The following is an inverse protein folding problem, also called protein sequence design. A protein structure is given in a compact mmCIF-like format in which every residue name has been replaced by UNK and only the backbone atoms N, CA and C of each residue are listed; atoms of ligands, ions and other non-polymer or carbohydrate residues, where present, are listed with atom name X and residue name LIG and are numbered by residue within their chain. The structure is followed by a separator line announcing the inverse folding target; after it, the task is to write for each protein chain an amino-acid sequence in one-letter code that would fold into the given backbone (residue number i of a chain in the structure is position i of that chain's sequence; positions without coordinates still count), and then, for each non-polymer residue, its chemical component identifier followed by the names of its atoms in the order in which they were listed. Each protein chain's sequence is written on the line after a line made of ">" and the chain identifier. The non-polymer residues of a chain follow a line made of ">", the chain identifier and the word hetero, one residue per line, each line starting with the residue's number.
data_IF_625032777743
#
_entry.id   IF_625032777743
#
_cell.length_a   1.000
_cell.length_b   1.000
_cell.length_c   1.000
_cell.angle_alpha   90.00
_cell.angle_beta   90.00
_cell.angle_gamma   90.00
#
_symmetry.space_group_name_H-M   'P 1'
#
loop_
_entity.id
_entity.type
_entity.pdbx_description
1 polymer ?
#
# COMPACT_ATOMS: atom_id res chain seq x y z
N UNK A 1 -23.53 -8.72 33.61
CA UNK A 1 -24.44 -7.87 33.58
C UNK A 1 -24.15 -6.26 33.12
N UNK A 2 -24.01 -5.74 31.84
CA UNK A 2 -23.63 -4.23 31.63
C UNK A 2 -25.06 -3.90 32.83
N UNK A 3 -24.08 -3.03 33.94
CA UNK A 3 -25.40 -1.74 34.30
C UNK A 3 -26.70 -2.16 35.11
N UNK A 4 -27.42 -3.37 34.95
CA UNK A 4 -28.88 -4.02 35.07
C UNK A 4 -28.93 -3.24 36.84
N UNK A 5 -29.65 -2.01 37.39
CA UNK A 5 -29.85 -1.88 38.18
C UNK A 5 -29.24 -0.56 38.86
N UNK A 6 -28.57 0.29 37.50
CA UNK A 6 -28.37 1.73 38.14
C UNK A 6 -29.41 2.49 37.57
N UNK A 7 -29.85 2.38 37.35
CA UNK A 7 -31.21 3.32 36.81
C UNK A 7 -32.65 2.93 36.79
N UNK A 8 -33.44 3.48 37.40
CA UNK A 8 -35.08 3.11 37.91
C UNK A 8 -35.70 2.90 36.68
N UNK A 9 -35.55 2.99 35.35
CA UNK A 9 -36.15 2.97 33.80
C UNK A 9 -35.47 2.08 32.96
N UNK A 10 -36.23 1.56 32.87
CA UNK A 10 -35.82 -0.02 31.65
C UNK A 10 -35.21 0.90 30.40
N UNK A 11 -35.32 2.23 29.49
CA UNK A 11 -34.81 3.04 28.25
C UNK A 11 -33.43 4.00 29.00
N UNK A 12 -33.45 4.07 30.11
CA UNK A 12 -32.16 5.27 30.00
C UNK A 12 -30.73 4.58 30.18
N UNK A 13 -31.02 3.22 30.34
CA UNK A 13 -29.16 2.51 29.66
C UNK A 13 -29.44 2.24 27.88
N UNK A 14 -30.03 1.65 27.35
CA UNK A 14 -30.02 1.53 25.94
C UNK A 14 -29.72 2.97 25.54
N UNK A 15 -30.66 3.73 26.20
CA UNK A 15 -30.75 5.12 25.67
C UNK A 15 -29.02 6.28 25.71
N UNK A 16 -28.68 6.04 26.72
CA UNK A 16 -27.32 6.79 27.13
C UNK A 16 -25.87 5.63 26.16
N UNK A 17 -26.30 4.25 25.83
CA UNK A 17 -25.55 3.58 25.24
C UNK A 17 -25.71 4.08 23.47
N UNK A 18 -26.79 4.50 23.15
CA UNK A 18 -27.19 4.86 21.77
C UNK A 18 -26.37 6.53 21.60
N UNK A 19 -26.58 7.19 22.72
CA UNK A 19 -25.60 8.45 22.35
C UNK A 19 -24.64 8.27 22.57
N UNK A 20 -23.37 7.52 23.56
CA UNK A 20 -22.44 7.10 23.19
C UNK A 20 -22.14 6.79 21.99
N UNK A 21 -22.23 5.93 21.45
CA UNK A 21 -22.32 5.30 19.78
C UNK A 21 -21.99 6.35 18.95
N UNK A 22 -23.21 6.98 18.96
CA UNK A 22 -23.56 8.20 17.99
C UNK A 22 -22.66 9.20 18.17
N UNK A 23 -22.30 9.76 19.68
CA UNK A 23 -21.06 10.64 19.41
C UNK A 23 -20.23 10.12 19.29
N UNK A 24 -19.41 8.95 19.86
CA UNK A 24 -18.54 8.50 19.09
C UNK A 24 -18.03 8.51 17.74
N UNK A 25 -18.91 7.80 16.89
CA UNK A 25 -19.35 8.02 15.37
C UNK A 25 -19.09 8.94 14.82
N UNK A 26 -20.22 10.15 15.43
CA UNK A 26 -19.68 11.83 14.94
C UNK A 26 -18.05 12.45 15.07
N UNK A 27 -17.51 11.89 16.17
CA UNK A 27 -16.50 11.81 16.28
C UNK A 27 -15.04 11.51 15.57
N UNK A 28 -15.64 10.09 15.56
CA UNK A 28 -15.14 9.78 14.41
C UNK A 28 -14.67 10.02 12.57
N UNK A 29 -15.99 10.41 12.66
CA UNK A 29 -16.55 10.90 11.28
C UNK A 29 -16.27 12.30 11.02
N UNK A 30 -15.36 13.15 12.03
CA UNK A 30 -15.11 14.50 12.13
C UNK A 30 -13.58 14.46 11.88
N UNK A 31 -13.16 13.39 12.41
CA UNK A 31 -11.36 13.15 12.56
C UNK A 31 -11.37 12.82 10.86
N UNK A 32 -12.16 11.73 10.49
CA UNK A 32 -11.66 11.47 9.09
C UNK A 32 -11.94 12.79 8.04
N UNK A 33 -13.32 13.41 8.06
CA UNK A 33 -13.34 14.58 7.22
C UNK A 33 -12.27 15.84 7.36
N UNK A 34 -11.66 15.93 8.82
CA UNK A 34 -10.53 17.10 8.76
C UNK A 34 -9.05 16.30 8.18
N UNK A 35 -9.20 14.48 8.02
CA UNK A 35 -7.91 14.90 6.95
C UNK A 35 -7.76 13.39 6.06
N UNK A 36 -8.69 13.81 4.85
CA UNK A 36 -9.36 12.48 4.02
C UNK A 36 -8.04 12.60 2.79
N UNK A 37 -6.99 12.86 3.07
CA UNK A 37 -5.81 12.79 1.65
C UNK A 37 -4.41 11.80 2.03
N UNK A 38 -4.55 11.42 3.31
CA UNK A 38 -2.97 10.96 3.91
C UNK A 38 -3.16 9.54 3.38
N UNK A 39 -3.94 8.71 3.08
CA UNK A 39 -3.94 7.07 3.06
C UNK A 39 -3.13 6.85 2.15
N UNK A 40 -3.31 7.79 0.12
CA UNK A 40 -2.59 7.40 -0.83
C UNK A 40 -1.22 8.07 -0.50
N UNK A 41 -0.84 8.94 0.39
CA UNK A 41 0.43 9.37 0.20
C UNK A 41 1.43 8.69 0.86
N UNK A 42 0.98 7.94 2.20
CA UNK A 42 1.33 6.75 2.68
C UNK A 42 1.61 5.64 2.15
N UNK A 43 0.65 5.02 1.14
CA UNK A 43 0.83 3.95 0.35
C UNK A 43 1.78 4.40 -0.81
N UNK A 44 2.24 5.63 -1.30
CA UNK A 44 3.08 5.91 -2.53
C UNK A 44 4.52 5.98 -1.97
N UNK A 45 4.53 6.93 -0.75
CA UNK A 45 5.93 6.46 0.16
C UNK A 45 6.72 5.19 0.81
N UNK A 46 5.51 4.54 1.14
CA UNK A 46 6.08 3.47 1.71
C UNK A 46 6.10 2.51 0.29
N UNK A 47 5.36 2.90 -0.65
CA UNK A 47 6.17 2.25 -2.28
C UNK A 47 7.50 2.40 -2.83
N UNK A 48 8.21 3.40 -2.72
CA UNK A 48 9.29 4.12 -2.82
C UNK A 48 10.03 3.91 -1.62
N UNK A 49 9.91 3.37 -0.58
CA UNK A 49 10.88 3.08 0.35
C UNK A 49 10.87 1.46 0.02
N UNK A 50 10.73 0.60 -0.06
CA UNK A 50 10.44 -0.71 -0.52
C UNK A 50 11.05 -0.79 -1.55
N UNK A 51 10.93 0.02 -2.80
CA UNK A 51 11.70 0.32 -3.31
C UNK A 51 13.53 0.28 -3.47
N UNK A 52 13.52 1.18 -2.80
CA UNK A 52 14.60 1.20 -2.45
C UNK A 52 15.34 0.48 -1.14
N UNK A 53 14.80 -0.32 -0.67
CA UNK A 53 15.07 -1.88 -0.03
C UNK A 53 15.16 -2.76 -0.76
N UNK A 54 14.53 -2.67 -2.11
CA UNK A 54 14.78 -3.63 -3.30
C UNK A 54 15.80 -3.07 -4.13
N UNK A 55 16.56 -1.85 -3.95
CA UNK A 55 17.69 -1.54 -4.58
C UNK A 55 18.72 -1.85 -4.10
N UNK A 56 18.82 -2.07 -3.08
CA UNK A 56 20.05 -1.98 -1.71
C UNK A 56 20.30 -3.44 -1.97
N UNK A 57 18.77 -4.31 -1.64
CA UNK A 57 19.27 -5.53 -1.29
C UNK A 57 20.14 -6.23 -3.31
N UNK A 58 19.34 -5.47 -4.21
CA UNK A 58 19.72 -5.99 -5.40
C UNK A 58 21.66 -5.31 -5.68
N UNK A 59 22.01 -4.00 -5.27
CA UNK A 59 23.13 -3.79 -5.07
C UNK A 59 23.89 -4.91 -4.55
N UNK A 60 23.93 -5.60 -3.09
CA UNK A 60 24.31 -6.63 -2.20
C UNK A 60 24.91 -7.60 -3.18
N UNK A 61 23.88 -8.44 -4.02
CA UNK A 61 24.50 -9.13 -5.34
C UNK A 61 25.34 -8.68 -6.23
N UNK A 62 25.77 -7.40 -6.12
CA UNK A 62 27.46 -7.22 -7.36
C UNK A 62 28.54 -6.98 -5.95
N UNK A 63 28.46 -7.51 -4.81
CA UNK A 63 29.37 -7.40 -3.88
C UNK A 63 30.41 -8.24 -3.92
N UNK A 64 31.48 -8.14 -4.57
CA UNK A 64 32.94 -9.35 -5.06
C UNK A 64 33.30 -9.78 -3.90
N UNK A 65 32.90 -9.50 -2.49
CA UNK A 65 33.49 -10.05 -1.52
C UNK A 65 33.01 -10.76 -0.46
N UNK A 66 31.37 -10.88 -1.09
CA UNK A 66 30.39 -12.12 -0.23
C UNK A 66 30.30 -13.30 -0.16
N UNK A 67 31.25 -14.04 -0.65
CA UNK A 67 32.09 -15.47 -0.41
C UNK A 67 30.45 -15.99 -0.69
N UNK A 68 30.51 -16.95 0.36
CA UNK A 68 29.54 -18.46 -0.15
C UNK A 68 28.07 -17.77 0.24
N UNK A 69 28.21 -16.44 0.58
CA UNK A 69 26.61 -16.28 0.91
C UNK A 69 25.69 -15.38 -0.38
N UNK A 70 26.12 -16.31 -1.53
CA UNK A 70 25.22 -15.27 -2.63
C UNK A 70 23.71 -16.18 -2.74
N UNK A 71 23.53 -17.84 -2.39
CA UNK A 71 22.50 -17.84 -2.03
C UNK A 71 21.30 -16.68 -1.26
N UNK A 72 21.78 -16.87 0.22
CA UNK A 72 21.34 -15.61 0.97
C UNK A 72 21.03 -14.48 0.47
N UNK A 73 21.79 -13.62 0.01
CA UNK A 73 21.60 -12.52 -0.82
C UNK A 73 20.52 -12.58 -2.02
N UNK A 74 20.38 -13.83 -2.63
CA UNK A 74 19.48 -13.79 -3.89
C UNK A 74 17.77 -13.99 -2.97
N UNK A 75 17.73 -14.84 -2.43
CA UNK A 75 16.76 -15.05 -1.29
C UNK A 75 16.21 -13.67 -0.28
N UNK A 76 17.12 -12.81 0.23
CA UNK A 76 16.85 -11.69 0.34
C UNK A 76 16.05 -10.61 -0.59
N UNK A 77 16.73 -10.66 -2.16
CA UNK A 77 15.91 -9.72 -3.46
C UNK A 77 14.68 -10.55 -3.41
N UNK A 78 14.23 -11.38 -3.52
CA UNK A 78 13.75 -11.94 -3.48
C UNK A 78 12.42 -11.97 -2.79
N UNK A 79 12.90 -11.90 -1.39
CA UNK A 79 11.95 -11.88 -0.11
C UNK A 79 11.45 -10.34 -0.34
N UNK A 80 12.55 -9.12 -0.44
CA UNK A 80 12.40 -7.30 -0.63
C UNK A 80 11.07 -7.79 -1.66
N UNK A 81 11.43 -8.33 -2.70
CA UNK A 81 10.54 -7.80 -3.93
C UNK A 81 9.16 -8.65 -3.95
N UNK A 82 8.89 -9.13 -3.35
CA UNK A 82 7.65 -9.62 -2.92
C UNK A 82 6.85 -8.86 -1.91
N UNK A 83 7.96 -8.17 -1.15
CA UNK A 83 7.00 -7.39 -0.21
C UNK A 83 7.04 -5.85 -1.55
N UNK A 84 7.82 -5.41 -2.02
CA UNK A 84 7.54 -4.56 -2.86
C UNK A 84 6.21 -4.65 -3.58
N UNK A 85 6.28 -5.92 -4.45
CA UNK A 85 4.88 -5.82 -4.86
C UNK A 85 3.72 -6.31 -4.27
N UNK A 86 3.69 -6.26 -3.03
CA UNK A 86 2.76 -6.52 -2.13
C UNK A 86 2.54 -5.05 -1.67
N UNK A 87 3.11 -4.17 -1.76
CA UNK A 87 3.29 -3.03 -1.48
C UNK A 87 2.55 -2.09 -2.78
N UNK A 88 2.87 -2.25 -3.88
CA UNK A 88 3.04 -1.82 -5.13
C UNK A 88 1.32 -1.95 -5.48
N UNK A 89 0.70 -3.37 -5.16
CA UNK A 89 -0.88 -4.09 -5.17
C UNK A 89 -1.51 -3.23 -4.19
N UNK A 90 -1.39 -3.09 -3.02
CA UNK A 90 -1.95 -2.04 -1.92
C UNK A 90 -2.08 -0.35 -2.71
N UNK A 91 -0.79 0.00 -3.03
CA UNK A 91 -1.05 1.50 -3.40
C UNK A 91 -1.97 1.87 -4.82
N UNK A 92 -1.91 0.33 -5.56
CA UNK A 92 -2.89 0.74 -6.83
C UNK A 92 -4.31 0.53 -6.16
N UNK A 93 -4.41 -0.62 -5.37
CA UNK A 93 -6.00 -0.27 -4.87
C UNK A 93 -6.22 0.99 -4.27
N UNK A 94 -5.60 1.06 -3.42
CA UNK A 94 -5.82 2.82 -2.76
C UNK A 94 -6.28 4.05 -3.88
N UNK A 95 -5.48 3.93 -4.74
CA UNK A 95 -5.33 4.60 -6.01
C UNK A 95 -6.68 4.77 -6.35
N UNK A 96 -7.03 3.37 -7.25
CA UNK A 96 -8.03 3.10 -8.13
C UNK A 96 -9.46 3.62 -7.14
N UNK A 97 -9.83 3.47 -5.69
CA UNK A 97 -10.48 3.63 -5.22
C UNK A 97 -10.58 5.08 -5.23
N UNK A 98 -9.83 5.84 -5.28
CA UNK A 98 -9.46 7.34 -5.24
C UNK A 98 -9.97 8.22 -6.84
N UNK A 99 -9.83 7.22 -7.87
CA UNK A 99 -9.99 7.84 -9.03
C UNK A 99 -11.57 7.68 -9.44
N UNK A 100 -12.24 6.34 -8.67
CA UNK A 100 -13.79 6.07 -8.72
C UNK A 100 -14.71 7.24 -8.43
N UNK A 101 -13.81 7.39 -7.45
CA UNK A 101 -14.67 8.95 -6.25
C UNK A 101 -14.39 10.57 -6.72
N UNK A 102 -12.97 11.11 -6.99
CA UNK A 102 -12.65 11.85 -7.67
C UNK A 102 -11.81 12.00 -9.39
N UNK A 103 -13.14 11.95 -10.49
CA UNK A 103 -11.96 11.96 -11.36
C UNK A 103 -11.68 13.20 -11.78
N UNK A 104 -10.20 13.34 -11.71
CA UNK A 104 -9.35 14.59 -12.49
C UNK A 104 -9.08 15.41 -11.65
N UNK A 105 -9.24 15.40 -10.40
CA UNK A 105 -8.30 16.24 -9.60
C UNK A 105 -6.80 16.28 -10.29
N UNK A 106 -6.38 16.99 -9.87
CA UNK A 106 -4.71 17.66 -10.49
C UNK A 106 -4.13 16.64 -9.21
N UNK A 107 -4.02 16.44 -8.07
CA UNK A 107 -3.89 15.93 -7.17
C UNK A 107 -3.72 14.48 -7.44
N UNK A 108 -4.29 13.73 -7.89
CA UNK A 108 -4.72 12.01 -8.29
C UNK A 108 -4.18 12.06 -9.63
N UNK A 109 -4.22 12.80 -10.58
CA UNK A 109 -2.83 12.66 -11.42
C UNK A 109 -1.79 12.81 -11.10
N UNK A 110 -1.03 13.78 -9.98
CA UNK A 110 0.29 13.43 -9.66
C UNK A 110 0.80 12.65 -9.04
N UNK A 111 -0.22 11.82 -7.83
CA UNK A 111 0.16 10.39 -7.47
C UNK A 111 -0.25 9.24 -7.81
N UNK A 112 -0.89 9.48 -9.71
CA UNK A 112 -0.50 8.30 -10.37
C UNK A 112 0.04 8.45 -11.41
N UNK A 113 1.05 9.22 -11.39
CA UNK A 113 2.20 9.62 -12.13
C UNK A 113 3.47 8.97 -11.62
N UNK A 114 3.43 9.09 -9.76
CA UNK A 114 4.29 8.74 -9.27
C UNK A 114 4.26 7.44 -9.04
N UNK A 115 3.23 6.97 -8.86
CA UNK A 115 2.59 5.33 -9.18
C UNK A 115 3.45 4.77 -10.23
N UNK A 116 3.21 5.10 -11.06
CA UNK A 116 3.79 4.66 -12.75
C UNK A 116 5.00 4.31 -12.77
N UNK A 117 6.08 5.71 -12.40
CA UNK A 117 7.32 5.77 -12.31
C UNK A 117 7.97 4.51 -11.63
N UNK A 118 6.92 4.61 -10.15
CA UNK A 118 7.63 3.77 -9.29
C UNK A 118 7.40 2.20 -9.61
N UNK A 119 6.47 2.01 -10.58
CA UNK A 119 6.18 0.55 -11.11
C UNK A 119 7.22 0.30 -12.15
N UNK A 120 6.98 1.50 -13.09
CA UNK A 120 8.79 1.47 -14.14
C UNK A 120 9.60 0.79 -13.94
N UNK A 121 10.25 1.78 -12.98
CA UNK A 121 11.48 1.76 -11.91
C UNK A 121 11.27 -0.24 -11.71
N UNK A 122 10.74 -0.28 -10.46
CA UNK A 122 9.96 -2.02 -10.56
C UNK A 122 10.10 -3.31 -11.49
N UNK A 123 9.45 -2.93 -12.65
CA UNK A 123 9.61 -3.27 -13.62
C UNK A 123 11.34 -3.12 -14.31
N UNK A 124 12.22 -2.59 -14.39
CA UNK A 124 13.17 -2.40 -14.96
C UNK A 124 14.31 -3.11 -13.96
N UNK A 125 13.85 -2.68 -12.90
CA UNK A 125 14.95 -3.53 -11.49
C UNK A 125 14.90 -4.71 -11.94
N UNK A 126 13.29 -5.46 -11.90
CA UNK A 126 13.41 -6.79 -11.83
C UNK A 126 13.66 -7.64 -12.98
N UNK A 127 13.66 -7.17 -14.50
CA UNK A 127 13.97 -7.74 -15.88
C UNK A 127 15.35 -7.59 -15.74
N UNK A 128 15.92 -7.12 -15.27
CA UNK A 128 17.77 -7.56 -15.48
C UNK A 128 17.92 -8.64 -14.76
N UNK A 129 17.78 -9.71 -15.45
CA UNK A 129 18.34 -11.11 -15.42
C UNK A 129 19.51 -11.30 -15.79
N UNK A 130 20.74 -10.54 -14.83
CA UNK A 130 22.05 -10.68 -14.53
C UNK A 130 22.54 -12.02 -14.27
N UNK A 131 23.13 -13.15 -14.54
CA UNK A 131 23.89 -14.40 -13.90
C UNK A 131 25.09 -13.89 -12.86
N UNK A 132 24.86 -13.58 -12.34
CA UNK A 132 25.26 -12.67 -10.93
C UNK A 132 26.83 -13.42 -10.71
N UNK A 133 26.24 -14.78 -10.52
CA UNK A 133 27.26 -15.92 -10.23
C UNK A 133 28.76 -15.71 -11.55
N UNK A 134 28.13 -15.73 -12.71
CA UNK A 134 29.36 -15.78 -13.90
C UNK A 134 30.03 -14.49 -13.86
N UNK A 135 29.33 -13.75 -13.65
CA UNK A 135 29.90 -11.98 -13.61
C UNK A 135 30.86 -11.81 -12.76
N UNK A 136 31.04 -12.24 -11.20
CA UNK A 136 31.77 -12.21 -10.02
C UNK A 136 33.15 -13.02 -10.67
N UNK A 137 32.40 -14.17 -11.06
CA UNK A 137 33.54 -15.59 -11.44
C UNK A 137 34.87 -14.54 -12.32
N UNK A 138 33.93 -14.39 -13.75
CA UNK A 138 35.38 -13.72 -14.27
C UNK A 138 35.32 -12.37 -13.81
N UNK A 139 34.98 -11.01 -13.12
CA UNK A 139 35.68 -9.92 -12.84
C UNK A 139 35.45 -9.70 -11.36
N UNK A 140 36.15 -10.78 -10.66
CA UNK A 140 36.23 -10.46 -9.32
C UNK A 140 36.95 -9.35 -8.75
N UNK A 141 38.14 -9.19 -9.38
CA UNK A 141 39.05 -8.14 -9.46
C UNK A 141 39.00 -6.53 -10.10
N UNK A 142 37.83 -6.50 -10.59
CA UNK A 142 37.77 -5.52 -11.73
C UNK A 142 36.60 -4.13 -10.76
N UNK A 143 36.90 -3.03 -10.57
CA UNK A 143 36.00 -1.73 -10.07
C UNK A 143 34.98 -2.13 -10.71
N UNK A 144 34.22 -2.48 -12.28
CA UNK A 144 33.38 -2.06 -12.57
C UNK A 144 31.93 -2.84 -11.55
N UNK A 145 32.30 -3.72 -11.34
CA UNK A 145 31.07 -4.17 -10.16
C UNK A 145 30.76 -3.40 -9.06
N UNK A 146 31.86 -3.19 -8.33
CA UNK A 146 32.09 -2.05 -6.98
C UNK A 146 31.23 -1.06 -7.97
N UNK A 147 31.25 -0.23 -8.82
CA UNK A 147 30.61 0.65 -9.44
C UNK A 147 29.46 0.74 -9.86
N UNK A 148 28.52 -0.37 -10.39
CA UNK A 148 27.55 -0.78 -10.41
C UNK A 148 26.76 -1.00 -8.84
N UNK A 149 27.39 -1.26 -8.28
CA UNK A 149 26.80 -1.83 -7.13
C UNK A 149 26.74 -0.08 -6.26
N UNK A 150 27.40 1.15 -6.52
CA UNK A 150 27.20 2.04 -5.62
C UNK A 150 26.41 2.75 -6.62
N UNK A 151 26.34 2.33 -7.57
CA UNK A 151 24.84 3.36 -8.64
C UNK A 151 24.08 3.48 -8.48
N UNK A 152 23.41 1.58 -7.76
CA UNK A 152 21.76 0.87 -7.27
C UNK A 152 22.40 1.64 -5.60
N UNK A 153 22.71 1.33 -4.96
CA UNK A 153 22.97 2.47 -3.75
C UNK A 153 22.76 4.05 -3.82
N UNK A 154 23.09 4.84 -5.01
CA UNK A 154 22.61 6.17 -4.94
C UNK A 154 21.54 5.98 -5.21
N UNK A 155 20.53 5.19 -6.21
CA UNK A 155 19.23 5.18 -7.06
C UNK A 155 18.38 4.80 -5.42
N UNK A 156 18.61 3.90 -4.85
CA UNK A 156 18.31 3.51 -3.76
C UNK A 156 17.70 4.96 -2.67
N UNK A 157 18.93 5.03 -2.32
CA UNK A 157 19.08 6.51 -1.13
C UNK A 157 18.15 7.52 -2.13
N UNK A 158 17.59 7.99 -3.26
CA UNK A 158 17.53 9.18 -4.02
C UNK A 158 15.52 8.58 -4.15
N UNK A 159 15.28 7.23 -3.99
CA UNK A 159 14.02 6.37 -3.34
C UNK A 159 13.40 7.11 -2.20
N UNK A 160 14.80 6.82 -1.32
CA UNK A 160 14.41 6.47 0.08
C UNK A 160 14.03 8.45 0.49
N UNK A 161 14.67 9.28 0.25
CA UNK A 161 14.83 10.84 0.17
C UNK A 161 13.30 11.16 -1.15
N UNK A 162 13.04 10.49 -2.00
CA UNK A 162 11.30 10.69 -2.46
C UNK A 162 10.46 10.46 -1.33
N UNK A 163 10.72 9.06 -0.96
CA UNK A 163 9.21 8.86 0.10
C UNK A 163 9.78 9.77 1.14
N UNK A 164 10.24 10.32 1.90
CA UNK A 164 10.21 11.53 3.07
C UNK A 164 9.70 12.96 2.30
N UNK A 165 10.36 13.01 1.10
CA UNK A 165 9.73 14.20 0.40
C UNK A 165 8.38 14.00 0.33
N UNK A 166 7.72 12.99 -0.28
CA UNK A 166 6.42 12.61 -0.54
C UNK A 166 5.71 12.67 0.97
N UNK A 167 6.12 12.26 1.50
CA UNK A 167 5.49 12.99 3.51
C UNK A 167 4.82 14.34 3.86
N UNK A 168 6.38 14.27 3.56
CA UNK A 168 6.54 15.85 3.73
C UNK A 168 6.34 16.86 3.52
N UNK A 169 5.39 16.28 2.31
CA UNK A 169 5.00 17.96 0.93
C UNK A 169 6.16 18.21 0.63
N UNK A 170 7.15 17.64 0.54
CA UNK A 170 8.27 19.11 0.61
C UNK A 170 8.80 18.82 -1.27
N UNK A 171 9.42 19.72 -1.86
CA UNK A 171 9.33 19.27 -3.42
C UNK A 171 11.12 18.29 -3.08
N UNK A 172 10.92 17.48 -3.69
CA UNK A 172 12.65 16.89 -4.36
C UNK A 172 13.12 17.23 -5.31
N UNK A 173 14.28 16.66 -5.07
CA UNK A 173 15.63 17.36 -6.23
C UNK A 173 16.30 16.57 -6.37
N UNK A 174 16.52 16.56 -8.00
CA UNK A 174 17.41 15.36 -8.29
C UNK A 174 19.06 15.53 -8.34
N UNK A 175 19.81 14.59 -7.47
CA UNK A 175 21.20 14.90 -7.68
C UNK A 175 22.30 14.54 -8.97
N UNK A 176 22.80 15.87 -9.19
CA UNK A 176 23.94 16.04 -10.21
C UNK A 176 25.06 15.68 -10.22
N UNK A 177 25.41 14.18 -9.23
CA UNK A 177 25.92 13.81 -9.13
C UNK A 177 26.01 11.95 -9.58
N UNK A 178 24.53 12.20 -10.09
CA UNK A 178 24.55 10.77 -10.96
C UNK A 178 24.81 10.87 -12.35
N UNK A 179 24.65 11.90 -13.26
CA UNK A 179 25.45 12.14 -14.35
C UNK A 179 27.12 11.58 -14.33
N UNK A 180 27.71 11.94 -13.43
CA UNK A 180 29.38 11.79 -13.38
C UNK A 180 29.40 10.64 -12.77
N UNK A 181 28.46 9.97 -12.27
CA UNK A 181 28.51 8.93 -12.20
C UNK A 181 28.51 7.55 -12.99
N UNK A 182 27.61 7.93 -14.15
CA UNK A 182 27.29 7.20 -14.99
C UNK A 182 28.20 7.57 -15.88
N UNK A 183 29.05 8.56 -16.32
CA UNK A 183 29.64 8.74 -17.85
C UNK A 183 31.37 7.68 -16.68
N UNK A 184 31.36 8.21 -15.62
CA UNK A 184 32.09 7.31 -15.34
C UNK A 184 32.68 5.77 -15.53
N UNK A 185 31.10 5.03 -15.04
CA UNK A 185 30.89 3.84 -14.93
C UNK A 185 31.32 3.45 -17.00
N UNK A 186 30.67 4.18 -17.76
CA UNK A 186 30.87 4.13 -19.40
C UNK A 186 32.36 4.11 -19.33
N UNK A 187 32.79 5.33 -19.49
CA UNK A 187 33.95 4.49 -20.03
C UNK A 187 34.87 3.61 -18.76
N UNK A 188 34.69 3.33 -18.38
CA UNK A 188 35.46 1.97 -17.68
C UNK A 188 34.50 0.78 -18.34
N UNK A 189 33.23 0.72 -18.71
CA UNK A 189 33.08 -0.22 -19.24
C UNK A 189 33.80 -0.12 -21.11
N UNK A 190 34.10 1.05 -21.63
CA UNK A 190 34.70 1.08 -22.46
C UNK A 190 36.01 0.84 -22.66
N UNK A 191 36.70 0.94 -21.59
CA UNK A 191 38.49 0.71 -21.19
C UNK A 191 38.07 -0.90 -21.36
N UNK A 192 37.17 -1.35 -20.93
CA UNK A 192 37.13 -2.95 -20.20
C UNK A 192 37.11 -3.83 -22.01
N UNK A 193 35.96 -3.10 -22.60
CA UNK A 193 35.79 -3.31 -24.45
C UNK A 193 37.05 -3.82 -24.78
N UNK A 194 37.89 -2.47 -24.46
CA UNK A 194 39.30 -2.33 -25.53
C UNK A 194 40.27 -3.21 -24.97
N UNK A 195 40.43 -3.48 -24.12
CA UNK A 195 41.51 -4.74 -22.93
C UNK A 195 41.20 -6.01 -23.49
N UNK A 196 39.54 -6.34 -23.51
CA UNK A 196 39.10 -7.84 -24.09
C UNK A 196 38.44 -7.67 -24.88
N UNK A 197 38.59 -7.41 -26.44
CA UNK A 197 37.64 -7.45 -27.12
C UNK A 197 36.69 -8.94 -27.32
N UNK A 198 37.18 -10.33 -26.81
CA UNK A 198 36.11 -11.32 -26.89
C UNK A 198 35.30 -11.76 -25.64
N UNK A 199 35.59 -10.93 -24.27
CA UNK A 199 34.63 -10.82 -23.30
C UNK A 199 33.20 -10.78 -24.05
N UNK A 200 32.64 -12.00 -23.75
CA UNK A 200 31.21 -12.13 -24.40
C UNK A 200 29.78 -11.22 -23.28
N UNK A 201 30.74 -11.02 -22.02
CA UNK A 201 29.66 -10.45 -21.18
C UNK A 201 29.82 -9.01 -21.21
N UNK A 202 30.81 -8.39 -22.07
CA UNK A 202 30.69 -6.81 -21.69
C UNK A 202 29.30 -6.06 -22.24
N UNK A 203 28.42 -7.10 -23.62
CA UNK A 203 27.06 -6.32 -24.01
C UNK A 203 26.04 -6.31 -22.68
N UNK A 204 25.82 -7.26 -21.79
CA UNK A 204 25.40 -7.16 -20.94
C UNK A 204 25.51 -6.21 -19.59
N UNK A 205 26.68 -5.76 -19.67
CA UNK A 205 27.10 -4.97 -18.80
C UNK A 205 26.43 -3.41 -19.30
N UNK A 206 27.10 -3.21 -20.22
CA UNK A 206 26.37 -1.82 -21.56
C UNK A 206 24.83 -1.88 -21.45
N UNK A 207 24.11 -3.26 -21.24
CA UNK A 207 21.94 -3.17 -20.88
C UNK A 207 22.16 -2.77 -19.79
N UNK A 208 23.15 -3.37 -18.61
CA UNK A 208 22.60 -3.22 -17.16
C UNK A 208 22.48 -1.50 -17.01
N UNK A 209 23.94 -0.95 -17.49
CA UNK A 209 24.43 1.07 -17.64
C UNK A 209 23.35 1.35 -17.68
N UNK A 210 22.54 0.92 -19.76
CA UNK A 210 21.35 1.61 -20.02
C UNK A 210 20.06 1.08 -19.46
N UNK A 211 19.93 0.27 -18.42
CA UNK A 211 19.09 -0.23 -17.64
C UNK A 211 18.78 1.01 -16.50
N UNK A 212 20.25 1.03 -15.58
CA UNK A 212 20.14 1.93 -14.28
C UNK A 212 19.85 3.20 -15.09
N UNK A 213 20.23 3.75 -16.26
CA UNK A 213 20.71 5.01 -16.62
C UNK A 213 19.11 5.29 -16.81
N UNK A 214 17.82 4.60 -17.55
CA UNK A 214 16.44 4.69 -17.62
C UNK A 214 16.14 5.21 -16.48
N UNK A 215 15.74 4.28 -15.45
CA UNK A 215 15.50 4.00 -13.95
C UNK A 215 15.70 5.82 -13.31
N UNK A 216 17.35 6.13 -13.62
CA UNK A 216 17.66 7.88 -13.19
C UNK A 216 16.28 8.37 -14.00
N UNK A 217 16.34 8.18 -15.68
CA UNK A 217 15.16 9.44 -15.94
C UNK A 217 13.86 9.59 -15.43
N UNK A 218 13.92 8.27 -14.98
CA UNK A 218 12.30 8.18 -14.28
C UNK A 218 11.76 8.86 -13.28
N UNK A 219 13.50 8.81 -12.36
CA UNK A 219 13.22 9.98 -10.97
C UNK A 219 13.69 11.21 -11.52
N UNK A 220 14.33 11.51 -12.08
CA UNK A 220 14.56 12.95 -12.99
C UNK A 220 12.97 13.36 -13.50
N UNK A 221 12.14 12.70 -13.86
CA UNK A 221 11.13 13.00 -14.04
C UNK A 221 10.18 13.10 -13.60
N UNK A 222 10.26 13.02 -12.27
CA UNK A 222 9.11 13.44 -10.73
C UNK A 222 9.31 14.99 -10.53
N UNK A 223 11.10 14.92 -10.89
CA UNK A 223 11.40 16.88 -10.69
C UNK A 223 10.76 17.43 -11.70
N UNK A 224 11.07 17.31 -12.78
CA UNK A 224 10.25 18.18 -13.70
C UNK A 224 8.87 17.88 -14.02
N UNK A 225 8.23 17.15 -13.81
CA UNK A 225 6.55 17.15 -13.39
C UNK A 225 6.12 18.08 -11.81
N UNK A 226 7.31 18.14 -10.83
CA UNK A 226 6.94 19.20 -9.70
C UNK A 226 7.27 20.51 -10.48
N UNK A 227 7.97 20.51 -11.21
CA UNK A 227 8.28 21.77 -11.74
C UNK A 227 7.36 22.38 -12.26
N UNK A 228 6.67 21.91 -13.54
CA UNK A 228 5.54 21.76 -14.21
C UNK A 228 4.05 22.02 -13.49
N UNK A 229 4.10 21.19 -12.39
CA UNK A 229 2.69 21.55 -11.72
C UNK A 229 3.23 22.73 -10.90
N UNK A 230 3.78 23.78 -11.27
CA UNK A 230 3.67 25.33 -10.84
C UNK A 230 2.94 25.54 -9.52
N UNK A 231 3.73 26.20 -8.77
CA UNK A 231 3.12 27.11 -7.17
C UNK A 231 3.20 25.63 -6.27
N UNK A 232 4.24 26.04 -5.33
CA UNK A 232 4.19 25.76 -3.88
C UNK A 232 3.14 24.50 -3.46
N UNK A 233 3.68 23.88 -2.85
CA UNK A 233 2.88 22.50 -2.51
C UNK A 233 1.99 22.98 -1.12
N UNK A 234 2.35 23.82 -0.55
CA UNK A 234 1.51 24.92 0.39
C UNK A 234 0.72 25.85 0.31
N UNK A 235 0.56 26.66 -1.09
CA UNK A 235 -0.36 27.10 -1.37
C UNK A 235 -1.29 26.61 -2.32
N UNK A 236 -0.74 25.70 -3.24
CA UNK A 236 -2.04 25.29 -4.17
C UNK A 236 -2.99 24.35 -3.64
N UNK A 237 -2.62 23.25 -2.00
CA UNK A 237 -3.65 22.65 -1.31
C UNK A 237 -4.05 23.69 -0.61
N UNK A 238 -3.81 24.97 -0.08
CA UNK A 238 -4.52 25.89 0.49
C UNK A 238 -5.56 26.89 -0.47
N UNK A 239 -5.31 26.60 -2.00
CA UNK A 239 -6.30 27.19 -2.41
C UNK A 239 -7.53 25.95 -2.95
N UNK A 240 -7.00 24.96 -2.73
CA UNK A 240 -8.01 23.48 -2.68
C UNK A 240 -8.33 23.58 -1.44
N UNK A 241 -8.00 23.98 -0.44
CA UNK A 241 -8.70 23.71 0.84
C UNK A 241 -9.80 24.98 0.88
N UNK A 242 -10.01 25.88 -0.16
CA UNK A 242 -10.98 26.83 -0.59
C UNK A 242 -11.61 26.23 -1.83
N UNK A 243 -11.12 25.61 -2.49
CA UNK A 243 -11.86 25.11 -4.00
C UNK A 243 -12.67 23.99 -3.01
N UNK A 244 -12.27 23.18 -1.78
CA UNK A 244 -12.62 21.98 -1.21
C UNK A 244 -14.01 22.52 -0.25
N UNK A 245 -14.66 23.94 0.02
CA UNK A 245 -16.13 23.44 0.33
C UNK A 245 -16.86 24.13 -1.01
N UNK A 246 -16.89 22.53 -1.39
CA UNK A 246 -18.04 22.23 -1.90
C UNK A 246 -19.04 22.08 -1.23
N UNK A 247 -20.14 23.17 -1.50
CA UNK A 247 -20.79 23.54 -0.31
C UNK A 247 -21.94 22.58 0.42
N UNK A 248 -22.26 22.64 1.72
CA UNK A 248 -23.17 22.22 2.40
C UNK A 248 -24.34 21.26 1.46
N UNK A 249 -24.57 21.45 0.07
CA UNK A 249 -25.26 20.99 -0.88
C UNK A 249 -24.99 19.54 -1.46
N UNK A 250 -23.36 19.42 -1.70
CA UNK A 250 -22.73 18.41 -2.32
C UNK A 250 -22.54 17.80 -0.55
N UNK A 251 -22.23 17.77 0.23
CA UNK A 251 -21.83 17.08 1.85
C UNK A 251 -23.89 16.53 1.61
N UNK A 252 -24.99 16.99 1.55
CA UNK A 252 -26.03 16.67 1.73
C UNK A 252 -26.59 15.95 0.62
N UNK A 253 -25.64 16.01 -0.86
CA UNK A 253 -26.23 15.50 -2.05
C UNK A 253 -25.21 13.32 -1.31
N UNK A 254 -24.45 14.06 -1.28
CA UNK A 254 -23.37 12.43 -0.67
C UNK A 254 -24.33 11.85 0.88
N UNK A 255 -24.44 12.67 1.53
CA UNK A 255 -25.34 11.65 3.04
C UNK A 255 -26.68 11.26 2.20
N UNK A 256 -27.40 12.31 1.34
CA UNK A 256 -28.62 11.60 0.87
C UNK A 256 -28.61 10.05 -0.22
N UNK A 257 -27.35 10.58 -0.47
CA UNK A 257 -26.92 9.03 -1.91
C UNK A 257 -26.13 7.99 -0.61
N UNK A 258 -26.08 8.09 0.67
CA UNK A 258 -25.68 7.06 1.83
C UNK A 258 -26.37 6.74 2.11
N UNK A 259 -27.73 7.69 2.39
CA UNK A 259 -29.07 7.42 2.90
C UNK A 259 -29.90 6.62 1.93
N UNK A 260 -29.38 6.36 0.87
CA UNK A 260 -30.51 5.89 -0.17
C UNK A 260 -30.66 4.39 -0.15
N UNK A 261 -31.70 3.81 -0.51
CA UNK A 261 -32.37 2.33 0.33
C UNK A 261 -31.35 1.62 -0.33
N UNK A 262 -31.20 2.03 -1.63
CA UNK A 262 -30.57 1.08 -2.74
C UNK A 262 -28.72 0.63 -1.85
N UNK A 263 -27.87 1.28 -0.69
CA UNK A 263 -26.92 0.99 -0.40
C UNK A 263 -26.85 -0.82 0.33
N UNK A 264 -26.02 -1.60 0.03
CA UNK A 264 -25.65 -2.59 0.59
C UNK A 264 -25.22 -2.72 1.98
N UNK A 265 -24.97 -1.76 2.44
CA UNK A 265 -24.60 -1.27 3.85
C UNK A 265 -25.76 -0.54 4.70
N UNK A 266 -26.56 0.12 4.24
CA UNK A 266 -27.49 0.50 4.67
C UNK A 266 -28.40 -0.51 4.93
N UNK A 267 -28.83 -1.45 4.04
CA UNK A 267 -29.63 -2.87 4.38
C UNK A 267 -29.19 -3.37 5.42
N UNK A 268 -27.69 -3.90 5.31
CA UNK A 268 -27.22 -4.59 6.57
C UNK A 268 -27.32 -3.94 7.71
N UNK A 269 -26.88 -2.78 7.62
CA UNK A 269 -27.60 -2.18 9.03
C UNK A 269 -28.99 -1.92 9.59
N UNK A 270 -30.14 -1.68 8.82
CA UNK A 270 -31.47 -1.58 9.15
C UNK A 270 -31.27 -3.10 9.36
N UNK A 271 -31.19 -4.46 8.54
CA UNK A 271 -31.34 -5.88 8.79
C UNK A 271 -30.75 -6.28 10.34
N UNK A 272 -29.84 -5.65 10.73
CA UNK A 272 -29.02 -6.21 11.83
C UNK A 272 -29.79 -5.22 13.37
N UNK A 273 -30.14 -3.90 12.81
CA UNK A 273 -31.14 -3.43 13.74
C UNK A 273 -31.83 -4.17 14.24
N UNK A 274 -32.95 -4.75 13.11
CA UNK A 274 -34.39 -5.15 13.36
C UNK A 274 -34.17 -6.35 14.35
N UNK A 275 -33.03 -7.37 13.41
CA UNK A 275 -32.96 -8.27 13.93
C UNK A 275 -32.45 -8.60 15.48
N UNK A 276 -31.44 -7.32 15.98
CA UNK A 276 -31.31 -7.14 17.41
C UNK A 276 -32.59 -6.77 18.31
N UNK A 277 -33.18 -5.57 17.84
CA UNK A 277 -34.47 -5.18 18.11
C UNK A 277 -35.40 -6.48 18.41
N UNK A 278 -36.14 -7.39 17.57
CA UNK A 278 -36.77 -8.56 17.86
C UNK A 278 -35.64 -9.32 18.72
N UNK A 279 -34.78 -9.56 18.57
CA UNK A 279 -34.28 -10.50 19.78
C UNK A 279 -34.03 -9.93 21.49
N UNK A 280 -34.23 -8.48 21.12
CA UNK A 280 -34.16 -7.89 22.49
C UNK A 280 -35.69 -7.97 23.16
N UNK A 281 -37.28 -8.15 22.47
CA UNK A 281 -38.14 -7.85 22.65
C UNK A 281 -38.40 -9.17 23.08
N UNK A 282 -38.38 -10.15 22.34
CA UNK A 282 -38.55 -11.45 22.72
C UNK A 282 -37.72 -11.68 24.46
N UNK A 283 -36.71 -11.28 24.71
CA UNK A 283 -35.48 -11.57 25.82
C UNK A 283 -37.17 -10.62 26.77
N UNK A 284 -37.36 -9.69 26.98
CA UNK A 284 -38.30 -9.00 27.60
C UNK A 284 -39.73 -9.57 27.83
N UNK A 285 -39.89 -9.79 26.58
CA UNK A 285 -41.56 -11.00 26.63
C UNK A 285 -41.16 -12.20 27.84
N UNK A 286 -40.04 -12.47 27.45
CA UNK A 286 -40.01 -14.20 28.21
C UNK A 286 -39.39 -14.57 29.64
N UNK A 287 -38.57 -12.99 29.54
CA UNK A 287 -38.11 -12.99 31.13
C UNK A 287 -36.97 -14.06 31.39
N UNK A 288 -36.14 -14.41 30.23
CA UNK A 288 -35.07 -15.59 30.54
C UNK A 288 -33.66 -14.98 31.22
N UNK A 289 -33.49 -15.23 32.49
CA UNK A 289 -31.66 -14.84 32.71
C UNK A 289 -30.90 -14.73 31.90
N UNK A 290 -30.68 -15.87 31.44
CA UNK A 290 -29.57 -15.56 30.16
C UNK A 290 -29.82 -15.11 28.37
N UNK A 291 -30.68 -14.17 28.70
CA UNK A 291 -31.19 -14.01 27.35
C UNK A 291 -30.07 -13.04 26.25
N UNK A 292 -28.93 -12.92 26.99
CA UNK A 292 -27.81 -12.26 26.50
C UNK A 292 -27.43 -12.81 25.41
N UNK A 293 -27.55 -14.01 25.82
CA UNK A 293 -26.16 -15.35 24.64
C UNK A 293 -27.15 -15.81 23.47
N UNK A 294 -28.22 -15.22 23.01
CA UNK A 294 -28.96 -14.79 21.98
C UNK A 294 -28.79 -13.55 20.75
N UNK A 295 -28.43 -12.73 22.22
CA UNK A 295 -27.71 -11.56 21.64
C UNK A 295 -26.56 -11.19 21.03
N UNK A 296 -25.71 -12.29 21.58
CA UNK A 296 -24.53 -12.23 21.21
C UNK A 296 -24.58 -13.42 20.12
N UNK A 297 -24.86 -14.37 19.79
CA UNK A 297 -25.04 -15.54 19.10
C UNK A 297 -25.54 -14.64 17.26
N UNK A 298 -26.66 -13.41 17.78
CA UNK A 298 -27.17 -12.58 16.67
C UNK A 298 -26.03 -11.98 15.87
N UNK A 299 -25.55 -11.69 16.98
CA UNK A 299 -24.38 -10.61 16.80
C UNK A 299 -22.95 -11.26 15.80
N UNK A 300 -22.60 -12.50 16.11
CA UNK A 300 -21.84 -13.22 15.62
C UNK A 300 -22.16 -13.81 14.22
N UNK A 301 -23.59 -14.14 14.15
CA UNK A 301 -23.33 -14.49 12.91
C UNK A 301 -23.85 -13.88 12.02
N UNK A 302 -24.03 -12.58 12.72
CA UNK A 302 -24.56 -11.09 11.55
C UNK A 302 -23.44 -10.33 10.99
N UNK A 303 -21.44 -10.65 12.26
CA UNK A 303 -20.97 -10.04 11.67
C UNK A 303 -20.52 -9.92 10.06
N UNK A 304 -20.13 -8.95 9.66
CA UNK A 304 -20.20 -8.69 8.11
C UNK A 304 -18.64 -9.35 7.60
N UNK A 305 -18.67 -10.63 7.38
CA UNK A 305 -17.26 -10.79 6.64
C UNK A 305 -16.82 -10.20 5.71
N UNK A 306 -16.50 -8.82 6.23
CA UNK A 306 -15.68 -8.15 4.83
C UNK A 306 -14.87 -8.68 4.51
N UNK A 307 -14.05 -9.92 5.64
CA UNK A 307 -12.91 -10.21 5.00
C UNK A 307 -12.86 -11.37 3.99
N UNK A 308 -14.19 -11.55 3.50
CA UNK A 308 -14.10 -12.61 2.39
C UNK A 308 -14.45 -12.82 1.60
N UNK A 309 -14.75 -11.06 0.96
CA UNK A 309 -14.70 -11.15 -0.40
C UNK A 309 -14.38 -10.49 -1.15
N UNK A 310 -12.65 -10.37 -0.78
CA UNK A 310 -11.96 -9.92 -1.29
C UNK A 310 -10.45 -11.00 -1.97
N UNK A 311 -10.56 -12.32 -1.50
CA UNK A 311 -10.18 -13.58 -1.65
C UNK A 311 -10.70 -14.37 -2.26
N UNK A 312 -12.03 -14.21 -2.64
CA UNK A 312 -12.43 -15.25 -4.14
C UNK A 312 -12.43 -14.59 -5.03
N UNK A 313 -12.21 -13.60 -5.78
CA UNK A 313 -12.03 -13.47 -6.92
C UNK A 313 -10.39 -13.19 -7.78
N UNK A 314 -9.46 -13.72 -6.82
CA UNK A 314 -8.09 -14.11 -7.38
C UNK A 314 -7.89 -15.34 -7.76
N UNK A 315 -8.61 -16.45 -7.07
CA UNK A 315 -8.18 -17.57 -7.40
C UNK A 315 -9.38 -18.64 -7.67
N UNK A 316 -9.62 -18.69 -9.01
CA UNK A 316 -10.70 -19.13 -10.13
C UNK A 316 -9.69 -19.77 -10.67
N UNK A 317 -8.36 -20.18 -11.26
CA UNK A 317 -8.20 -20.60 -12.22
C UNK A 317 -6.49 -21.13 -11.00
N UNK A 318 -6.45 -22.21 -9.88
CA UNK A 318 -6.06 -23.47 -10.32
C UNK A 318 -6.33 -24.32 -9.68
N UNK A 319 -6.84 -25.59 -10.12
CA UNK A 319 -7.18 -27.28 -10.03
C UNK A 319 -7.14 -27.61 -8.40
N UNK A 320 -8.53 -28.42 -8.05
CA UNK A 320 -8.30 -29.50 -7.13
C UNK A 320 -7.26 -30.44 -6.26
N UNK A 321 -7.35 -30.17 -5.66
CA UNK A 321 -7.41 -30.99 -4.68
C UNK A 321 -7.64 -31.29 -3.39
N UNK A 322 -8.59 -32.24 -2.67
CA UNK A 322 -9.57 -32.22 -1.43
C UNK A 322 -8.50 -31.66 -0.15
N UNK A 323 -9.47 -31.29 0.46
CA UNK A 323 -9.10 -30.63 2.33
C UNK A 323 -10.53 -30.17 3.09
N UNK A 324 -11.38 -31.61 3.06
CA UNK A 324 -13.17 -30.90 3.88
C UNK A 324 -12.83 -29.91 5.23
N UNK A 325 -13.64 -28.80 4.96
CA UNK A 325 -14.28 -28.15 6.20
C UNK A 325 -13.97 -28.87 7.67
N UNK A 326 -13.94 -28.70 8.12
CA UNK A 326 -14.85 -28.36 10.02
C UNK A 326 -13.41 -28.17 10.93
N UNK A 327 -14.01 -26.25 10.99
CA UNK A 327 -13.62 -26.11 12.40
C UNK A 327 -14.60 -25.17 13.30
N UNK A 328 -15.88 -25.17 12.70
CA UNK A 328 -16.67 -24.39 13.60
C UNK A 328 -17.95 -25.35 14.20
N UNK A 329 -17.90 -26.80 13.97
CA UNK A 329 -18.85 -27.62 14.77
C UNK A 329 -18.29 -27.91 15.98
N UNK A 330 -16.77 -28.22 16.33
CA UNK A 330 -16.70 -28.97 17.71
C UNK A 330 -16.41 -27.84 18.88
N UNK A 331 -16.72 -26.60 18.54
CA UNK A 331 -16.80 -25.52 19.45
C UNK A 331 -18.52 -25.63 20.64
N UNK A 332 -19.73 -26.48 20.25
CA UNK A 332 -20.33 -26.42 20.50
C UNK A 332 -20.82 -27.94 21.36
N UNK A 333 -19.76 -28.84 21.61
CA UNK A 333 -20.41 -29.48 22.20
C UNK A 333 -19.59 -29.74 23.67
N UNK A 334 -18.87 -28.95 24.14
CA UNK A 334 -17.81 -28.64 25.39
C UNK A 334 -18.55 -28.13 26.37
N UNK A 335 -20.11 -27.49 25.98
CA UNK A 335 -20.42 -26.91 27.37
C UNK A 335 -21.66 -27.10 27.42
N UNK A 336 -21.74 -28.23 27.83
CA UNK A 336 -23.14 -29.24 28.96
C UNK A 336 -22.61 -30.12 29.64
N UNK A 337 -21.97 -30.01 30.11
CA UNK A 337 -21.23 -30.34 32.05
C UNK A 337 -21.41 -29.28 32.67
#
# INVERSE_FOLDING_TARGET
>A
MLGIGLFSQWYMQPMLLLVGALWYNLLTLLGHLMFPVRPVQEQLAGSFSQLARYLDAKANLFDPDAGDQDDAAFIDAAMVNSQLVAQLNLTKTTLQSRLRGDRGSRGTRRSLHYYFVAQDIHERASSSHLQYHLLRGDWRYNEILFRFQRLLNMQAQACRQLAHCILMRQRWVHDSRFERAFERLQKAIERLEQHDPDATHTRALFWLLRNLRAIDAQLASIESEQTLAGEDPQHSDNLLSREGLSGWSDIRLRFSRHLSPASALFRHAVRMSVVLCIGYGFIQVTGLERGYWILLTSLFVCQPKLQCNAATTGLAHRRNAGGDCDWSARFMAGALY
#
